data_IF_479132036417
#
_entry.id   IF_479132036417
#
_cell.length_a   1.000
_cell.length_b   1.000
_cell.length_c   1.000
_cell.angle_alpha   90.00
_cell.angle_beta   90.00
_cell.angle_gamma   90.00
#
_symmetry.space_group_name_H-M   'P 1'
#
loop_
_entity.id
_entity.type
_entity.pdbx_description
1 polymer ?
#
# COMPACT_ATOMS: atom_id res chain seq x y z
N UNK A 1 -3.56 8.50 2.34
CA UNK A 1 -3.31 7.33 3.35
C UNK A 1 -2.14 8.27 4.09
N UNK A 2 -2.21 7.69 5.29
CA UNK A 2 -0.33 8.04 6.01
C UNK A 2 -0.33 7.14 6.26
N UNK A 3 1.13 6.98 5.28
CA UNK A 3 2.16 6.16 5.26
C UNK A 3 3.44 6.18 5.17
N UNK A 4 4.32 6.02 5.62
CA UNK A 4 5.66 6.70 5.54
C UNK A 4 6.45 5.89 4.48
N UNK A 5 7.11 6.98 4.08
CA UNK A 5 8.57 6.39 3.13
C UNK A 5 9.19 4.99 3.32
N UNK A 6 10.09 4.96 4.27
CA UNK A 6 10.48 3.92 5.05
C UNK A 6 9.58 2.96 4.22
N UNK A 7 8.13 2.35 4.99
CA UNK A 7 7.74 1.55 4.80
C UNK A 7 6.95 1.07 2.97
N UNK A 8 7.12 2.47 2.62
CA UNK A 8 6.82 2.21 0.97
C UNK A 8 8.16 1.50 0.38
N UNK A 9 9.36 2.13 0.94
CA UNK A 9 10.52 1.38 0.55
C UNK A 9 10.51 0.30 1.27
N UNK A 10 10.35 -0.58 1.91
CA UNK A 10 10.51 -1.83 2.81
C UNK A 10 9.69 -2.85 1.92
N UNK A 11 8.36 -2.51 1.16
CA UNK A 11 7.60 -2.98 0.22
C UNK A 11 8.02 -3.25 -0.89
N UNK A 12 8.92 -2.77 -0.96
CA UNK A 12 10.00 -2.74 -1.99
C UNK A 12 9.61 -2.64 -3.79
N UNK A 13 8.46 -2.00 -3.85
CA UNK A 13 7.67 -1.94 -5.49
C UNK A 13 8.63 -1.18 -6.19
N UNK A 14 8.78 -1.12 -7.46
CA UNK A 14 9.29 -0.39 -8.53
C UNK A 14 10.59 0.28 -8.05
N UNK A 15 10.05 1.98 -8.11
CA UNK A 15 11.46 2.77 -7.75
C UNK A 15 11.67 2.76 -6.15
N UNK A 16 10.81 2.42 -5.23
CA UNK A 16 10.74 2.48 -4.12
C UNK A 16 10.44 3.67 -3.26
N UNK A 17 9.92 4.64 -4.43
CA UNK A 17 9.26 6.44 -3.87
C UNK A 17 8.05 5.96 -3.51
N UNK A 18 7.62 6.60 -1.95
CA UNK A 18 6.31 7.03 -1.45
C UNK A 18 5.44 7.46 -2.49
N UNK A 19 5.76 7.79 -3.70
CA UNK A 19 5.04 9.04 -4.45
C UNK A 19 4.62 7.56 -5.27
N UNK A 20 5.27 6.86 -6.06
CA UNK A 20 5.00 5.89 -6.75
C UNK A 20 3.91 4.21 -6.20
N UNK A 21 4.22 4.30 -4.92
CA UNK A 21 3.46 3.56 -3.72
C UNK A 21 2.19 4.07 -3.80
N UNK A 22 2.17 5.39 -3.72
CA UNK A 22 0.77 5.86 -3.39
C UNK A 22 -0.38 5.87 -4.62
N UNK A 23 0.50 5.78 -5.79
CA UNK A 23 -0.23 5.77 -7.03
C UNK A 23 -0.93 4.05 -7.35
N UNK A 24 0.27 3.38 -6.86
CA UNK A 24 -0.19 1.96 -7.24
C UNK A 24 -1.82 1.62 -6.14
N UNK A 25 -1.46 2.13 -4.95
CA UNK A 25 -1.90 1.20 -3.77
C UNK A 25 -3.56 2.27 -3.73
N UNK A 26 -3.18 3.74 -4.11
CA UNK A 26 -4.84 4.17 -4.82
C UNK A 26 -5.58 3.20 -5.57
N UNK A 27 -5.22 3.14 -6.77
CA UNK A 27 -5.67 2.35 -7.73
C UNK A 27 -6.63 1.12 -7.06
N UNK A 28 -5.40 -0.01 -6.58
CA UNK A 28 -5.76 -1.05 -5.75
C UNK A 28 -6.83 -0.85 -4.74
N UNK A 29 -6.95 0.22 -3.79
CA UNK A 29 -7.67 0.80 -2.77
C UNK A 29 -9.41 0.50 -3.45
N UNK A 30 -9.16 1.41 -4.56
CA UNK A 30 -10.34 2.36 -5.44
C UNK A 30 -11.18 1.25 -5.98
N UNK A 31 -10.37 -0.20 -6.67
CA UNK A 31 -10.67 -1.15 -6.89
C UNK A 31 -11.31 -2.00 -6.04
N UNK A 32 -10.84 -2.14 -5.16
CA UNK A 32 -11.22 -2.85 -3.54
C UNK A 32 -12.40 -2.26 -3.22
N UNK A 33 -12.46 -0.84 -3.02
CA UNK A 33 -13.79 -0.40 -2.68
C UNK A 33 -14.84 -0.46 -3.10
N UNK A 34 -14.89 -0.28 -4.44
CA UNK A 34 -15.78 -0.46 -5.68
C UNK A 34 -16.29 -1.84 -5.63
N UNK A 35 -15.56 -2.73 -5.44
CA UNK A 35 -16.49 -4.45 -5.24
C UNK A 35 -17.10 -4.60 -3.79
N UNK A 36 -17.46 -3.44 -3.07
CA UNK A 36 -18.12 -3.58 -2.15
C UNK A 36 -19.15 -2.38 -2.00
N UNK A 37 -19.43 -1.66 -3.27
CA UNK A 37 -20.16 -0.37 -3.71
C UNK A 37 -19.58 0.99 -2.46
N UNK A 38 -18.57 1.19 -2.21
CA UNK A 38 -17.82 1.76 -1.17
C UNK A 38 -17.02 3.05 -1.89
N UNK A 39 -17.15 4.33 -1.45
CA UNK A 39 -16.38 5.27 -2.38
C UNK A 39 -14.81 5.20 -1.37
N UNK A 40 -13.88 5.08 -2.31
CA UNK A 40 -12.53 5.50 -1.96
C UNK A 40 -12.43 6.98 -1.02
N UNK A 41 -11.72 6.79 -0.22
CA UNK A 41 -11.60 8.57 0.31
C UNK A 41 -9.94 8.35 1.60
N UNK A 42 -8.82 9.75 0.73
CA UNK A 42 -7.64 9.75 1.21
C UNK A 42 -7.10 9.15 2.79
N UNK A 43 -8.40 9.40 3.49
CA UNK A 43 -8.04 9.20 5.22
C UNK A 43 -8.63 7.93 5.53
N UNK A 44 -8.27 6.88 4.74
CA UNK A 44 -8.64 5.34 4.66
C UNK A 44 -7.15 5.05 5.35
N UNK A 45 -7.64 4.12 7.06
CA UNK A 45 -6.51 3.59 7.42
C UNK A 45 -5.82 2.83 6.62
N UNK A 46 -4.35 2.61 6.93
CA UNK A 46 -4.16 1.41 6.69
C UNK A 46 -3.15 0.33 7.34
N UNK A 47 -3.48 -0.66 7.48
CA UNK A 47 -2.62 -1.18 8.62
C UNK A 47 -1.39 -1.68 7.84
N UNK A 48 -0.11 -1.30 8.00
CA UNK A 48 1.17 -1.89 7.52
C UNK A 48 1.78 -2.73 8.52
N UNK A 49 2.25 -3.91 7.64
CA UNK A 49 3.08 -5.24 8.04
C UNK A 49 3.89 -5.39 7.62
N UNK A 50 4.85 -5.46 8.15
CA UNK A 50 6.51 -6.07 8.22
C UNK A 50 6.79 -7.73 8.27
N UNK A 51 7.30 -8.28 7.27
CA UNK A 51 7.76 -9.49 7.73
C UNK A 51 8.68 -9.78 7.54
N UNK A 52 10.09 -11.25 7.85
CA UNK A 52 11.19 -11.48 7.25
C UNK A 52 10.90 -13.22 7.00
N UNK A 53 11.57 -13.38 6.24
CA UNK A 53 11.63 -14.74 5.17
C UNK A 53 12.19 -15.65 6.26
N UNK A 54 11.78 -16.05 6.93
CA UNK A 54 12.51 -17.30 8.20
C UNK A 54 12.85 -18.53 7.32
N UNK A 55 11.79 -18.83 6.16
CA UNK A 55 13.00 -20.12 5.66
C UNK A 55 12.23 -19.91 3.65
N UNK A 56 13.77 -20.50 3.25
CA UNK A 56 13.56 -20.32 1.48
C UNK A 56 14.09 -21.05 1.10
N UNK A 57 13.47 -21.82 0.64
CA UNK A 57 13.70 -23.34 -0.20
C UNK A 57 14.89 -22.70 -1.57
#
# INVERSE_FOLDING_TARGET
MEVSAEHAFKEGEDDRSLQYWREVHRACFEGAYWRFNLAFHENALVLCEEFEILYKV
#
